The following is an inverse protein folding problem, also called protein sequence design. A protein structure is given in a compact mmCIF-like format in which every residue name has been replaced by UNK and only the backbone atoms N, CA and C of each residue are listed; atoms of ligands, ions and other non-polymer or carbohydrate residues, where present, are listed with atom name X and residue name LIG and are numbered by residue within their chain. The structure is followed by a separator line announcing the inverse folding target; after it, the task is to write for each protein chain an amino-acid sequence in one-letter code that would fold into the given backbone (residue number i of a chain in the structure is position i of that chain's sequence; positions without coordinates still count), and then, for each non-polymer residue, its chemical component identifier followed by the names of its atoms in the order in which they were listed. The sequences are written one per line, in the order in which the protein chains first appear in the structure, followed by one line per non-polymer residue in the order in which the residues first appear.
data_IF_306517497025
#
_entry.id   IF_306517497025
#
_cell.length_a   1.000
_cell.length_b   1.000
_cell.length_c   1.000
_cell.angle_alpha   90.00
_cell.angle_beta   90.00
_cell.angle_gamma   90.00
#
_symmetry.space_group_name_H-M   'P 1'
#
loop_
_entity.id
_entity.type
_entity.pdbx_description
1 polymer ?
#
# COMPACT_ATOMS: atom_id res chain seq x y z
N UNK A 1 7.64 15.88 36.11
CA UNK A 1 8.51 15.74 35.79
C UNK A 1 9.43 14.46 36.25
N UNK A 2 8.83 13.55 34.92
CA UNK A 2 10.03 12.56 34.78
C UNK A 2 10.16 12.17 33.61
N UNK A 3 10.38 13.25 32.44
CA UNK A 3 10.56 12.87 31.15
C UNK A 3 11.79 13.93 30.69
N UNK A 4 13.19 12.91 30.30
CA UNK A 4 14.27 13.81 30.17
C UNK A 4 14.49 14.81 31.02
N UNK A 5 15.56 14.34 32.16
CA UNK A 5 16.29 15.05 33.26
C UNK A 5 17.36 16.41 32.32
N UNK A 6 16.91 17.65 33.26
CA UNK A 6 17.74 18.54 33.20
C UNK A 6 18.41 19.42 31.76
N UNK A 7 18.50 18.74 31.08
CA UNK A 7 19.05 18.83 29.58
C UNK A 7 18.71 19.15 28.19
N UNK A 8 17.17 19.55 28.21
CA UNK A 8 16.57 19.69 27.03
C UNK A 8 17.49 21.05 26.00
N UNK A 9 18.46 20.54 25.37
CA UNK A 9 18.79 21.51 24.18
C UNK A 9 18.23 21.67 22.80
N UNK A 10 18.17 23.06 23.08
CA UNK A 10 17.47 23.82 21.21
C UNK A 10 17.90 22.71 20.39
N UNK A 11 17.66 22.10 19.57
CA UNK A 11 18.21 21.44 18.09
C UNK A 11 17.79 22.57 17.58
N UNK A 12 18.33 22.69 15.74
CA UNK A 12 18.01 23.36 14.91
C UNK A 12 17.31 22.20 13.72
N UNK A 13 16.82 22.38 13.13
CA UNK A 13 15.59 21.33 12.27
C UNK A 13 15.83 22.45 10.91
N UNK A 14 16.34 21.82 9.69
CA UNK A 14 16.23 22.48 8.51
C UNK A 14 15.61 21.18 7.67
N UNK A 15 14.62 21.79 7.06
CA UNK A 15 14.10 20.59 5.95
C UNK A 15 13.78 21.05 4.50
N UNK A 16 14.37 20.72 3.55
CA UNK A 16 13.86 21.14 1.95
C UNK A 16 13.23 19.68 1.04
N UNK A 17 12.04 20.09 1.01
CA UNK A 17 11.32 18.99 -0.33
C UNK A 17 11.44 19.19 -1.50
N UNK A 18 11.94 18.58 -2.75
CA UNK A 18 12.50 18.58 -3.67
C UNK A 18 11.30 18.01 -4.63
N UNK A 19 10.85 18.38 -5.51
CA UNK A 19 10.12 17.98 -6.95
C UNK A 19 11.05 18.23 -7.87
N UNK A 20 11.62 17.12 -8.32
CA UNK A 20 12.69 16.47 -9.38
C UNK A 20 11.60 16.44 -10.52
N UNK A 21 10.90 15.72 -11.11
CA UNK A 21 10.59 15.69 -12.21
C UNK A 21 8.70 16.51 -12.51
N UNK A 22 8.58 17.65 -11.52
CA UNK A 22 7.63 18.77 -11.41
C UNK A 22 6.44 18.18 -11.97
N UNK A 23 6.00 17.09 -11.19
CA UNK A 23 4.78 16.57 -11.09
C UNK A 23 3.75 16.90 -10.22
N UNK A 24 4.20 17.52 -8.90
CA UNK A 24 3.79 18.40 -8.00
C UNK A 24 3.85 17.34 -6.90
N UNK A 25 4.66 16.15 -6.57
CA UNK A 25 4.88 15.49 -5.81
C UNK A 25 6.12 15.49 -5.53
N UNK A 26 6.65 15.61 -4.02
CA UNK A 26 8.12 15.92 -4.02
C UNK A 26 8.65 13.97 -3.71
N UNK A 27 9.91 14.35 -4.56
CA UNK A 27 10.66 13.11 -4.98
C UNK A 27 11.83 13.23 -3.88
N UNK A 28 12.02 13.65 -3.13
CA UNK A 28 12.88 14.15 -2.61
C UNK A 28 13.04 15.17 -0.95
N UNK A 29 13.88 14.41 0.30
CA UNK A 29 13.15 15.19 1.68
C UNK A 29 15.29 15.25 1.87
N UNK A 30 15.30 16.33 2.09
CA UNK A 30 16.89 17.13 2.23
C UNK A 30 16.50 17.22 4.15
N UNK A 31 17.51 17.10 4.62
CA UNK A 31 16.77 17.51 5.82
C UNK A 31 18.62 17.88 6.67
N UNK A 32 18.72 18.28 7.91
CA UNK A 32 20.16 19.22 8.07
C UNK A 32 19.68 19.06 9.93
N UNK A 33 19.98 18.63 10.69
CA UNK A 33 19.80 18.20 12.54
C UNK A 33 21.37 18.71 12.57
N UNK A 34 21.49 20.49 13.59
CA UNK A 34 22.33 20.83 14.04
C UNK A 34 22.06 20.54 15.73
N UNK A 35 22.65 19.32 16.45
CA UNK A 35 22.83 19.06 18.17
C UNK A 35 23.91 19.85 18.79
N UNK A 36 23.60 20.65 19.45
CA UNK A 36 24.85 21.64 20.16
C UNK A 36 24.99 20.54 21.30
N UNK A 37 26.30 19.77 21.51
CA UNK A 37 27.10 19.21 22.12
C UNK A 37 28.08 20.07 22.75
N UNK A 38 28.25 19.46 24.64
CA UNK A 38 29.46 19.91 24.55
C UNK A 38 30.89 19.31 24.55
N UNK A 39 32.21 19.61 24.81
CA UNK A 39 33.08 19.06 24.15
C UNK A 39 33.37 17.68 25.00
N UNK A 40 32.94 17.66 26.05
CA UNK A 40 32.98 16.48 26.90
C UNK A 40 31.67 15.51 26.39
N UNK A 41 30.78 15.41 25.46
CA UNK A 41 29.25 14.77 25.03
C UNK A 41 29.88 14.22 23.78
N UNK A 42 30.01 12.64 23.23
CA UNK A 42 29.99 12.20 22.53
C UNK A 42 28.58 11.38 21.98
N UNK A 43 28.38 11.67 20.84
CA UNK A 43 27.10 11.11 19.79
C UNK A 43 27.61 9.82 18.96
N UNK A 44 27.52 8.64 19.82
CA UNK A 44 27.55 7.43 19.60
C UNK A 44 26.26 6.34 18.56
N UNK A 45 25.42 7.11 18.93
CA UNK A 45 24.09 6.45 18.35
C UNK A 45 23.02 7.50 18.18
N UNK A 46 22.65 6.98 16.72
CA UNK A 46 21.58 8.01 16.37
C UNK A 46 20.32 7.03 16.04
N UNK A 47 18.95 7.78 16.34
CA UNK A 47 17.81 7.19 16.02
C UNK A 47 16.96 8.32 15.86
N UNK A 48 16.04 8.03 14.73
CA UNK A 48 15.12 8.80 14.06
C UNK A 48 13.64 8.78 13.71
N UNK A 49 12.46 8.98 14.13
CA UNK A 49 11.07 8.11 13.45
C UNK A 49 10.38 9.57 12.56
N UNK A 50 10.53 9.40 11.61
CA UNK A 50 9.56 10.30 10.52
C UNK A 50 8.09 9.37 10.41
N UNK A 51 6.83 10.64 10.25
CA UNK A 51 5.81 10.31 10.20
C UNK A 51 5.64 10.61 8.60
N UNK A 52 5.24 9.53 8.22
CA UNK A 52 5.01 9.81 6.62
C UNK A 52 3.31 9.32 6.42
N UNK A 53 2.87 10.22 5.78
CA UNK A 53 1.41 9.93 5.27
C UNK A 53 1.71 9.64 3.66
N UNK A 54 0.55 8.35 3.56
CA UNK A 54 0.78 7.87 2.17
C UNK A 54 -1.04 7.78 2.22
N UNK A 55 -1.04 8.06 0.83
CA UNK A 55 -2.28 8.00 0.11
C UNK A 55 -2.35 7.02 -0.98
N UNK A 56 -2.98 6.09 -1.04
CA UNK A 56 -2.94 5.29 -2.44
C UNK A 56 -4.52 5.69 -2.67
N UNK A 57 -4.12 5.81 -4.51
CA UNK A 57 -5.40 6.05 -5.32
C UNK A 57 -6.13 5.44 -5.76
N UNK A 58 -6.79 5.39 -7.24
CA UNK A 58 -8.38 5.09 -7.44
C UNK A 58 -8.73 3.30 -7.30
N UNK A 59 -7.60 2.57 -7.18
CA UNK A 59 -7.48 0.99 -7.51
C UNK A 59 -7.87 0.14 -5.62
N UNK A 60 -7.26 1.08 -5.12
CA UNK A 60 -6.85 0.90 -3.39
C UNK A 60 -6.74 1.83 -2.09
N UNK A 61 -8.21 3.02 -2.31
CA UNK A 61 -8.62 3.60 -1.44
C UNK A 61 -7.50 3.45 -0.69
N UNK A 62 -6.68 3.66 0.13
CA UNK A 62 -5.55 3.59 1.58
C UNK A 62 -4.87 5.01 1.65
N UNK A 63 -5.53 5.55 2.80
CA UNK A 63 -4.90 6.97 3.47
C UNK A 63 -4.78 6.28 4.53
N UNK A 64 -2.97 6.47 4.77
CA UNK A 64 -2.39 5.68 6.39
C UNK A 64 -1.47 6.10 6.56
N UNK A 65 -1.11 6.76 7.99
CA UNK A 65 0.26 7.38 8.83
C UNK A 65 1.13 5.93 8.73
N UNK A 66 2.56 6.12 8.44
CA UNK A 66 3.66 5.30 8.49
C UNK A 66 4.87 5.64 9.17
N UNK A 67 5.52 4.92 9.99
CA UNK A 67 6.57 5.66 10.49
C UNK A 67 7.58 5.10 10.05
N UNK A 68 8.99 5.80 9.20
CA UNK A 68 9.99 5.14 8.95
C UNK A 68 11.03 5.76 9.68
N UNK A 69 11.82 4.51 10.67
CA UNK A 69 12.25 4.26 11.60
C UNK A 69 14.20 4.25 11.04
N UNK A 70 14.55 5.07 12.12
CA UNK A 70 16.61 5.26 10.93
C UNK A 70 16.99 5.01 12.51
N UNK A 71 17.62 3.81 12.51
CA UNK A 71 18.92 3.75 13.52
C UNK A 71 19.98 3.28 12.92
N UNK A 72 21.05 4.61 13.58
CA UNK A 72 22.42 3.69 13.50
C UNK A 72 23.45 3.65 14.50
N UNK A 73 24.43 2.90 14.75
CA UNK A 73 25.49 2.72 15.51
C UNK A 73 27.34 2.91 15.00
N UNK A 74 27.82 4.16 15.74
CA UNK A 74 29.17 4.39 15.23
C UNK A 74 29.75 4.16 16.84
N UNK A 75 30.73 2.98 16.94
CA UNK A 75 31.29 3.10 17.84
C UNK A 75 32.68 4.11 18.55
N UNK A 76 32.89 4.84 17.82
CA UNK A 76 33.73 5.57 18.14
C UNK A 76 33.05 7.18 18.28
N UNK A 77 33.32 8.55 18.90
CA UNK A 77 32.86 9.94 18.48
C UNK A 77 32.87 9.83 17.74
N UNK A 78 31.48 10.16 16.92
CA UNK A 78 31.84 10.87 15.60
C UNK A 78 31.29 12.52 15.90
N UNK A 79 31.82 12.99 14.87
CA UNK A 79 30.97 14.90 14.89
C UNK A 79 30.18 15.16 14.14
N UNK A 80 30.04 14.34 12.61
CA UNK A 80 29.22 14.50 12.04
C UNK A 80 28.67 12.85 11.00
N UNK A 81 27.02 13.33 10.88
CA UNK A 81 26.62 11.92 10.34
C UNK A 81 25.59 12.69 9.37
N UNK A 82 26.21 11.83 7.95
CA UNK A 82 25.36 11.96 6.23
C UNK A 82 24.86 10.64 6.61
N UNK A 83 22.96 10.74 6.11
CA UNK A 83 22.35 9.76 5.70
C UNK A 83 22.07 9.91 4.26
N UNK A 84 21.86 8.90 3.17
CA UNK A 84 21.71 8.93 2.02
C UNK A 84 20.64 7.49 1.73
N UNK A 85 19.38 7.72 1.91
CA UNK A 85 18.17 6.49 2.06
C UNK A 85 17.07 6.16 0.89
N UNK A 86 16.59 5.49 0.76
CA UNK A 86 15.49 5.25 0.37
C UNK A 86 14.48 4.87 0.96
N UNK A 87 13.28 5.69 0.63
CA UNK A 87 11.80 4.87 1.31
C UNK A 87 11.45 3.87 0.51
N UNK A 88 11.15 3.00 1.39
CA UNK A 88 10.75 1.60 0.93
C UNK A 88 9.43 1.08 1.36
N UNK A 89 8.35 1.06 0.98
CA UNK A 89 7.10 0.86 1.24
C UNK A 89 7.16 -1.07 1.37
N UNK A 90 6.76 -1.66 2.47
CA UNK A 90 6.43 -2.85 2.76
C UNK A 90 5.01 -3.44 3.11
N UNK A 91 4.57 -4.17 2.64
CA UNK A 91 3.21 -5.32 2.53
C UNK A 91 3.49 -6.43 3.13
N UNK A 92 2.67 -7.02 4.56
CA UNK A 92 2.75 -8.37 4.75
C UNK A 92 1.46 -9.30 3.21
N UNK A 93 0.95 -8.46 3.55
CA UNK A 93 -0.51 -9.34 2.76
C UNK A 93 -1.29 -7.75 1.73
N UNK A 94 -1.72 -8.55 0.23
CA UNK A 94 -2.08 -8.02 -0.61
C UNK A 94 -3.70 -6.95 -0.21
N UNK A 95 -3.27 -5.60 -0.42
CA UNK A 95 -4.39 -4.78 0.28
C UNK A 95 -5.89 -5.39 -0.68
N UNK A 96 -7.17 -5.08 0.34
CA UNK A 96 -8.30 -5.38 -0.45
C UNK A 96 -8.59 -4.33 -1.10
N UNK A 97 -9.55 -4.40 -2.74
CA UNK A 97 -9.34 -3.33 -3.29
C UNK A 97 -10.82 -2.79 -2.62
N UNK A 98 -11.10 -1.57 -3.35
CA UNK A 98 -12.55 -0.81 -3.02
C UNK A 98 -13.13 -0.69 -1.30
N UNK A 99 -12.72 -1.30 -0.74
CA UNK A 99 -12.46 -0.52 0.80
C UNK A 99 -12.03 0.19 1.23
N UNK A 100 -12.40 1.34 1.66
CA UNK A 100 -11.48 2.71 2.57
C UNK A 100 -11.05 2.07 3.67
N UNK A 101 -9.99 1.56 3.82
CA UNK A 101 -9.36 0.85 4.70
C UNK A 101 -8.53 2.36 6.10
N UNK A 102 -9.77 2.72 6.93
CA UNK A 102 -9.29 3.22 8.20
C UNK A 102 -8.50 2.46 9.26
N UNK A 103 -8.58 1.21 8.90
CA UNK A 103 -7.75 0.51 9.72
C UNK A 103 -5.96 0.95 10.54
N UNK A 104 -5.40 1.88 9.34
CA UNK A 104 -4.26 1.88 9.68
C UNK A 104 -4.24 3.82 9.29
N UNK A 105 -5.46 3.92 9.47
CA UNK A 105 -5.79 6.08 10.07
C UNK A 105 -5.24 6.00 10.93
N UNK A 106 -4.91 5.61 11.97
CA UNK A 106 -4.17 6.13 13.32
C UNK A 106 -2.81 6.32 13.43
N UNK A 107 -2.42 7.36 13.56
CA UNK A 107 -0.94 7.69 13.63
C UNK A 107 -0.74 6.21 14.90
N UNK A 108 0.87 5.86 14.77
CA UNK A 108 1.21 5.03 14.90
C UNK A 108 2.29 5.38 16.55
N UNK A 109 1.86 6.61 16.79
CA UNK A 109 2.75 7.13 17.77
C UNK A 109 1.66 7.66 18.60
N UNK A 110 0.38 7.33 18.19
CA UNK A 110 -0.80 7.66 18.67
C UNK A 110 -1.11 9.14 19.75
N UNK A 111 0.06 9.99 19.41
CA UNK A 111 0.19 11.13 20.07
C UNK A 111 -1.41 11.82 20.49
N UNK A 112 -1.94 11.77 21.52
CA UNK A 112 -3.28 12.31 21.69
C UNK A 112 -3.24 13.39 21.37
N UNK A 113 -4.73 14.00 20.72
CA UNK A 113 -4.78 15.41 20.16
C UNK A 113 -4.44 16.51 21.34
N UNK A 114 -4.88 15.89 22.71
CA UNK A 114 -4.44 16.89 24.04
C UNK A 114 -3.01 17.38 24.08
N UNK A 115 -2.82 18.34 22.75
CA UNK A 115 -1.29 19.21 22.47
C UNK A 115 -2.00 19.92 23.52
N UNK A 116 -1.58 19.93 25.05
CA UNK A 116 -1.79 21.24 26.19
C UNK A 116 -3.07 21.36 27.02
N UNK A 117 -3.24 20.91 28.08
CA UNK A 117 -3.93 21.16 29.00
C UNK A 117 -3.21 21.80 29.89
N UNK A 118 -2.64 23.18 29.69
CA UNK A 118 -1.48 23.62 30.77
C UNK A 118 -2.54 23.16 32.00
N UNK A 119 -1.49 22.15 32.71
CA UNK A 119 -1.75 22.11 34.00
C UNK A 119 -1.17 22.89 35.18
N UNK A 120 -2.27 23.54 35.95
CA UNK A 120 -1.96 24.57 37.20
C UNK A 120 -0.72 24.92 37.65
N UNK A 121 0.33 24.49 36.90
CA UNK A 121 1.93 24.76 37.77
C UNK A 121 2.35 24.93 35.84
N UNK A 122 1.97 25.90 35.13
CA UNK A 122 2.81 26.23 33.84
C UNK A 122 3.55 25.13 32.67
N UNK A 123 3.52 24.03 33.28
CA UNK A 123 4.09 22.65 32.74
C UNK A 123 3.31 22.22 31.10
N UNK A 124 4.14 22.58 29.86
CA UNK A 124 3.34 22.08 29.06
C UNK A 124 4.41 20.14 28.97
N UNK A 125 2.49 19.61 29.44
CA UNK A 125 2.77 18.23 29.12
C UNK A 125 2.38 18.01 28.39
N UNK A 126 3.16 17.48 26.79
CA UNK A 126 3.03 16.40 25.82
C UNK A 126 2.63 15.06 26.19
N UNK A 127 0.97 15.18 25.99
CA UNK A 127 0.45 13.80 26.49
C UNK A 127 0.93 12.75 25.87
N UNK A 128 2.64 12.77 25.70
CA UNK A 128 2.99 11.73 25.88
C UNK A 128 2.87 10.40 26.95
N UNK A 129 2.35 9.56 26.25
CA UNK A 129 2.28 8.28 27.65
C UNK A 129 3.88 7.99 27.13
N UNK A 130 4.38 7.10 28.12
CA UNK A 130 5.24 6.75 28.66
C UNK A 130 5.45 5.39 27.53
N UNK A 131 6.13 6.10 26.41
CA UNK A 131 6.58 5.29 25.35
C UNK A 131 7.75 4.98 25.35
N UNK A 132 8.13 3.82 24.93
CA UNK A 132 9.74 3.29 24.97
C UNK A 132 9.62 3.12 23.64
N UNK A 133 11.25 3.09 22.83
CA UNK A 133 11.30 3.03 21.39
C UNK A 133 10.93 2.08 20.68
N UNK A 134 11.18 0.29 21.67
CA UNK A 134 11.01 -1.07 21.28
C UNK A 134 9.14 -0.85 21.09
N UNK A 135 8.54 -0.20 22.11
CA UNK A 135 7.27 -0.24 22.30
C UNK A 135 6.65 0.33 20.44
N UNK A 136 7.61 1.67 20.14
CA UNK A 136 7.31 2.32 18.61
C UNK A 136 7.86 1.47 17.39
N UNK A 137 8.71 0.66 17.79
CA UNK A 137 8.90 -0.33 16.50
C UNK A 137 8.21 -1.62 16.46
N UNK A 138 7.73 -1.84 17.60
CA UNK A 138 6.90 -3.42 18.01
C UNK A 138 5.48 -2.51 17.30
N UNK A 139 4.79 -1.67 17.69
CA UNK A 139 3.88 -0.75 16.74
C UNK A 139 3.71 -0.81 15.40
N UNK A 140 4.46 -0.36 14.83
CA UNK A 140 5.48 0.13 13.67
C UNK A 140 5.36 -1.37 12.63
N UNK A 141 5.98 -2.34 13.57
CA UNK A 141 6.26 -3.78 12.66
C UNK A 141 4.98 -4.75 12.74
N UNK A 142 4.33 -4.19 13.63
CA UNK A 142 3.00 -5.23 13.80
C UNK A 142 1.80 -4.96 12.65
N UNK A 143 1.92 -3.65 11.51
CA UNK A 143 1.20 -3.11 10.65
C UNK A 143 1.77 -3.88 9.23
N UNK A 144 0.42 -4.38 8.46
CA UNK A 144 0.20 -4.64 7.13
C UNK A 144 1.32 -3.86 6.39
N UNK A 145 0.63 -2.95 6.53
CA UNK A 145 1.75 -2.16 5.48
C UNK A 145 2.39 -1.42 6.22
N UNK A 146 3.45 -1.12 6.07
CA UNK A 146 4.78 0.06 6.75
C UNK A 146 5.69 0.35 5.61
N UNK A 147 6.11 1.43 6.00
CA UNK A 147 7.12 2.16 5.35
C UNK A 147 8.55 1.29 6.23
N UNK A 148 9.59 1.85 5.46
CA UNK A 148 11.08 1.56 6.14
C UNK A 148 11.95 2.42 5.49
N UNK A 149 13.14 2.76 5.90
CA UNK A 149 14.32 3.61 5.63
C UNK A 149 15.53 2.65 5.06
N UNK A 150 15.63 2.39 3.80
CA UNK A 150 16.79 1.93 3.94
C UNK A 150 18.14 2.94 3.76
N UNK A 151 18.98 3.00 4.17
CA UNK A 151 20.67 3.19 4.43
C UNK A 151 21.55 2.84 4.30
N UNK A 152 21.77 2.59 2.88
CA UNK A 152 23.20 1.53 2.60
C UNK A 152 24.42 2.02 2.85
N UNK A 153 24.75 3.05 3.11
CA UNK A 153 26.02 3.68 3.65
C UNK A 153 26.03 4.56 4.46
N UNK A 154 25.25 4.73 6.02
CA UNK A 154 25.23 5.84 6.57
C UNK A 154 26.93 5.90 7.08
N UNK A 155 26.98 7.10 6.39
CA UNK A 155 28.61 7.58 6.75
C UNK A 155 28.46 8.96 8.33
N UNK A 156 29.53 8.16 9.15
CA UNK A 156 30.11 9.04 10.18
C UNK A 156 31.51 9.59 9.87
N UNK A 157 31.51 10.42 10.24
CA UNK A 157 32.89 11.44 10.11
C UNK A 157 33.40 12.17 12.05
N UNK A 158 34.63 11.42 12.28
CA UNK A 158 34.95 12.24 12.75
C UNK A 158 35.81 13.71 12.88
N UNK A 159 36.49 14.33 14.33
CA UNK A 159 36.76 15.73 13.79
C UNK A 159 35.89 16.76 14.31
N UNK A 160 35.28 16.84 15.73
CA UNK A 160 34.27 17.73 16.21
C UNK A 160 35.03 18.77 16.74
N UNK A 161 35.19 20.25 16.07
CA UNK A 161 35.97 20.79 16.70
C UNK A 161 35.38 21.42 18.06
N UNK A 162 36.22 21.78 19.52
CA UNK A 162 35.70 22.70 20.69
C UNK A 162 34.52 23.08 20.16
N UNK A 163 33.57 23.44 21.09
CA UNK A 163 32.28 24.18 20.61
C UNK A 163 31.54 23.93 19.44
N UNK A 164 31.75 23.48 18.75
CA UNK A 164 30.67 22.95 17.34
C UNK A 164 29.76 21.83 17.78
N UNK A 165 28.47 22.49 17.00
CA UNK A 165 27.64 21.23 16.91
C UNK A 165 27.60 19.97 16.02
N UNK A 166 27.11 18.88 16.63
CA UNK A 166 26.79 17.74 16.26
C UNK A 166 25.86 18.13 15.03
N UNK A 167 26.25 17.48 13.79
CA UNK A 167 25.87 17.88 12.18
C UNK A 167 24.95 16.68 11.99
N UNK A 168 23.89 16.36 12.22
CA UNK A 168 23.41 15.11 11.03
C UNK A 168 23.12 16.01 10.02
N UNK A 169 23.18 15.30 8.93
CA UNK A 169 22.48 15.84 7.32
C UNK A 169 22.45 14.77 6.65
N UNK A 170 21.00 14.70 5.33
CA UNK A 170 20.61 13.50 5.22
C UNK A 170 19.69 13.78 3.65
N UNK A 171 19.13 12.93 3.46
CA UNK A 171 18.77 12.95 1.75
C UNK A 171 17.46 11.50 2.05
N UNK A 172 16.44 11.75 1.92
CA UNK A 172 15.54 10.65 1.66
C UNK A 172 14.82 10.84 0.51
N UNK A 173 15.27 9.78 -0.51
CA UNK A 173 14.80 9.86 -1.60
C UNK A 173 13.10 9.02 -1.84
N UNK A 174 12.35 9.12 -2.62
CA UNK A 174 10.64 8.71 -2.41
C UNK A 174 11.12 7.90 -3.67
N UNK A 175 11.01 6.94 -3.78
CA UNK A 175 11.43 5.77 -5.36
C UNK A 175 9.76 5.18 -5.45
N UNK A 176 9.27 5.23 -6.43
CA UNK A 176 8.30 4.21 -7.11
C UNK A 176 8.10 2.64 -6.39
N UNK A 177 7.14 3.03 -5.46
CA UNK A 177 7.05 1.56 -5.07
C UNK A 177 5.96 0.45 -5.64
N UNK A 178 6.17 -0.42 -6.06
CA UNK A 178 5.28 -1.68 -6.68
C UNK A 178 4.00 -1.96 -4.83
N UNK A 179 2.74 -1.90 -5.41
CA UNK A 179 1.77 -2.60 -4.83
C UNK A 179 0.73 -3.68 -4.69
N UNK A 180 1.02 -4.55 -3.98
CA UNK A 180 -0.19 -5.44 -4.63
C UNK A 180 -1.38 -5.24 -3.61
N UNK A 181 -2.58 -5.76 -4.63
CA UNK A 181 -3.32 -5.44 -4.55
C UNK A 181 -4.97 -7.25 -4.25
N UNK A 182 -5.46 -7.22 -3.82
CA UNK A 182 -6.67 -7.90 -3.90
C UNK A 182 -7.69 -7.54 -4.67
N UNK A 183 -8.25 -8.30 -5.87
CA UNK A 183 -9.21 -7.82 -6.81
C UNK A 183 -10.32 -7.96 -6.11
N UNK A 184 -11.17 -7.29 -6.25
CA UNK A 184 -12.52 -7.27 -5.89
C UNK A 184 -13.35 -8.35 -6.50
N UNK A 185 -15.12 -8.56 -6.11
CA UNK A 185 -15.35 -9.92 -6.71
C UNK A 185 -16.24 -9.26 -8.36
N UNK A 186 -16.27 -8.06 -8.53
CA UNK A 186 -16.74 -7.61 -9.36
C UNK A 186 -15.67 -7.55 -10.90
N UNK A 187 -14.21 -7.46 -10.30
CA UNK A 187 -13.05 -7.25 -11.43
C UNK A 187 -12.71 -8.51 -11.61
N UNK A 188 -12.62 -9.52 -10.43
CA UNK A 188 -12.41 -10.80 -10.53
C UNK A 188 -13.53 -11.62 -11.63
N UNK A 189 -14.80 -11.37 -11.90
CA UNK A 189 -16.06 -11.59 -12.71
C UNK A 189 -15.41 -10.85 -13.82
N UNK A 190 -15.36 -9.79 -14.08
CA UNK A 190 -14.50 -9.14 -15.10
C UNK A 190 -13.67 -10.18 -15.74
N UNK A 191 -12.19 -10.40 -15.17
CA UNK A 191 -11.69 -11.62 -15.68
C UNK A 191 -11.96 -12.97 -15.64
N UNK A 192 -12.90 -13.58 -14.95
CA UNK A 192 -13.43 -15.08 -15.23
C UNK A 192 -14.40 -15.08 -16.53
N UNK A 193 -14.95 -13.83 -16.64
CA UNK A 193 -15.68 -13.68 -17.65
C UNK A 193 -15.36 -14.14 -19.31
N UNK A 194 -14.25 -13.50 -19.18
CA UNK A 194 -13.28 -13.77 -20.62
C UNK A 194 -12.63 -15.49 -20.75
N UNK A 195 -12.33 -15.95 -19.24
CA UNK A 195 -12.11 -17.14 -19.32
C UNK A 195 -12.94 -18.26 -19.87
N UNK A 196 -14.72 -18.05 -19.24
CA UNK A 196 -15.41 -18.94 -19.30
C UNK A 196 -15.92 -18.97 -20.81
N UNK A 197 -16.00 -17.20 -21.19
CA UNK A 197 -16.24 -17.72 -23.06
C UNK A 197 -15.09 -18.34 -23.50
N UNK A 198 -13.63 -18.20 -23.15
CA UNK A 198 -13.28 -18.92 -23.97
C UNK A 198 -13.22 -20.59 -23.97
N UNK A 199 -13.06 -21.51 -22.91
CA UNK A 199 -13.92 -22.43 -22.64
C UNK A 199 -15.34 -22.74 -23.05
N UNK A 200 -16.24 -21.84 -23.01
CA UNK A 200 -17.35 -22.01 -24.17
C UNK A 200 -17.19 -22.05 -25.26
N UNK A 201 -16.28 -20.86 -26.14
CA UNK A 201 -16.01 -21.67 -27.59
C UNK A 201 -15.44 -23.04 -27.57
N UNK A 202 -14.19 -23.20 -26.93
CA UNK A 202 -13.64 -24.40 -27.11
C UNK A 202 -14.62 -25.52 -26.99
N UNK A 203 -15.35 -25.91 -26.28
CA UNK A 203 -16.88 -26.57 -26.25
C UNK A 203 -17.68 -26.74 -27.09
N UNK A 204 -17.92 -25.68 -27.93
CA UNK A 204 -18.83 -25.30 -28.83
C UNK A 204 -17.91 -25.72 -30.18
N UNK A 205 -16.58 -25.49 -30.43
CA UNK A 205 -16.10 -26.53 -31.52
C UNK A 205 -15.91 -27.65 -31.13
N UNK A 206 -15.92 -28.18 -29.86
CA UNK A 206 -15.40 -29.55 -29.87
C UNK A 206 -17.37 -30.83 -30.03
N UNK A 207 -18.51 -29.80 -29.67
CA UNK A 207 -19.79 -30.26 -29.85
C UNK A 207 -20.31 -30.55 -31.32
N UNK A 208 -19.93 -29.33 -31.91
CA UNK A 208 -20.33 -29.43 -32.93
C UNK A 208 -20.06 -30.51 -34.19
N UNK A 209 -18.76 -31.07 -34.30
CA UNK A 209 -18.81 -32.70 -34.56
C UNK A 209 -19.30 -33.75 -34.14
N UNK A 210 -19.57 -33.44 -33.33
CA UNK A 210 -20.50 -34.54 -32.24
C UNK A 210 -21.90 -34.92 -32.35
N UNK A 211 -22.49 -33.45 -32.42
CA UNK A 211 -23.64 -32.99 -32.87
C UNK A 211 -23.85 -33.65 -33.98
N UNK A 212 -23.06 -33.46 -34.93
CA UNK A 212 -23.23 -33.71 -36.92
C UNK A 212 -23.36 -35.25 -37.02
N UNK A 213 -22.30 -35.78 -35.57
CA UNK A 213 -22.65 -37.06 -36.00
C UNK A 213 -23.81 -37.67 -35.21
N UNK A 214 -24.17 -37.53 -34.53
CA UNK A 214 -25.92 -37.95 -33.94
C UNK A 214 -26.43 -37.98 -34.72
N UNK A 215 -26.53 -36.64 -35.52
CA UNK A 215 -27.42 -36.64 -36.11
C UNK A 215 -27.57 -37.39 -38.06
N UNK A 216 -26.36 -37.38 -37.97
CA UNK A 216 -25.44 -38.29 -39.05
C UNK A 216 -26.27 -39.83 -38.77
N UNK A 217 -25.77 -40.45 -37.80
CA UNK A 217 -26.33 -42.21 -37.47
C UNK A 217 -27.57 -42.05 -36.83
N UNK A 218 -28.63 -41.42 -37.13
CA UNK A 218 -30.09 -41.66 -36.75
C UNK A 218 -30.13 -41.79 -35.28
N UNK A 219 -29.40 -42.10 -34.46
CA UNK A 219 -29.20 -42.22 -33.31
C UNK A 219 -30.35 -41.88 -32.10
N UNK A 220 -31.36 -40.85 -32.50
CA UNK A 220 -32.47 -40.42 -32.12
C UNK A 220 -33.74 -40.08 -33.07
N UNK A 221 -34.92 -40.26 -32.54
CA UNK A 221 -36.26 -40.38 -33.12
C UNK A 221 -36.48 -38.56 -33.83
N UNK A 222 -36.04 -38.33 -35.16
CA UNK A 222 -36.35 -36.68 -34.99
C UNK A 222 -37.91 -36.86 -35.49
N UNK A 223 -38.66 -36.19 -35.06
CA UNK A 223 -39.80 -35.88 -35.69
C UNK A 223 -39.90 -34.47 -36.58
N UNK A 224 -40.31 -34.45 -37.78
CA UNK A 224 -40.61 -33.42 -38.60
C UNK A 224 -41.81 -33.28 -38.76
N UNK A 225 -42.40 -31.62 -37.91
CA UNK A 225 -43.83 -30.87 -38.15
C UNK A 225 -43.29 -30.45 -39.55
N UNK A 226 -44.15 -30.95 -40.86
CA UNK A 226 -44.29 -30.01 -41.61
C UNK A 226 -45.43 -29.10 -42.14
N UNK A 227 -45.76 -28.19 -41.38
CA UNK A 227 -46.84 -27.40 -41.29
C UNK A 227 -47.26 -26.81 -42.58
N UNK A 228 -47.31 -27.87 -43.67
CA UNK A 228 -48.20 -27.06 -44.65
C UNK A 228 -48.88 -28.38 -45.22
N UNK A 229 -50.13 -28.31 -45.15
CA UNK A 229 -51.18 -29.54 -45.74
C UNK A 229 -52.69 -29.51 -45.36
N UNK A 230 -53.05 -28.13 -45.18
CA UNK A 230 -54.75 -27.86 -45.21
C UNK A 230 -54.76 -26.67 -46.17
N UNK A 231 -54.57 -26.94 -47.33
CA UNK A 231 -55.54 -26.37 -48.55
C UNK A 231 -56.12 -26.76 -49.52
N UNK A 232 -57.31 -27.51 -49.22
CA UNK A 232 -58.80 -27.68 -50.79
C UNK A 232 -58.19 -28.51 -51.56
N UNK A 233 -59.39 -29.62 -51.74
CA UNK A 233 -59.99 -29.82 -52.51
C UNK A 233 -60.97 -31.14 -52.26
N UNK A 234 -62.27 -31.03 -52.11
CA UNK A 234 -63.37 -30.56 -52.94
C UNK A 234 -63.62 -30.51 -54.01
N UNK A 235 -64.78 -31.94 -53.89
CA UNK A 235 -65.84 -32.48 -54.86
C UNK A 235 -65.36 -33.84 -55.68
N UNK A 236 -66.74 -34.55 -55.58
CA UNK A 236 -67.67 -35.14 -56.32
C UNK A 236 -67.25 -36.10 -57.12
N UNK A 237 -67.59 -37.24 -57.51
CA UNK A 237 -68.13 -38.41 -58.09
C UNK A 237 -69.11 -39.64 -57.50
N UNK A 238 -70.57 -39.35 -57.33
CA UNK A 238 -71.33 -40.93 -57.40
C UNK A 238 -71.18 -42.06 -58.58
N UNK A 239 -71.24 -42.95 -58.09
CA UNK A 239 -72.06 -43.81 -58.18
C UNK A 239 -72.15 -44.82 -58.77
N UNK A 240 -73.29 -46.24 -58.14
CA UNK A 240 -73.44 -47.31 -58.52
C UNK A 240 -72.65 -48.63 -58.78
N UNK A 241 -73.23 -49.68 -57.88
CA UNK A 241 -73.47 -51.42 -57.85
C UNK A 241 -73.69 -52.32 -56.62
N UNK A 242 -74.88 -52.25 -56.56
CA UNK A 242 -75.72 -54.28 -56.27
C UNK A 242 -75.81 -54.41 -54.70
N UNK A 243 -76.66 -54.46 -53.86
CA UNK A 243 -78.07 -55.26 -54.28
C UNK A 243 -79.06 -54.39 -53.85
#
# INVERSE_FOLDING_TARGET
MKAMGKQARVVTLKTSEVDVDRDGRPDRLDFQISVPLTDSEHAMTFRMALLMEYELGTLVPLRTTSLALIHTFHPAPAGRLYLSCDLVSSQRTPLPAGVKNTRYGENPLRLDKSLGELTDGGELSLGLKNWTWDEVVKETMERNFRTHVDCPYPSWSSGRAAGEPFIISGVIRYPENRIWYRPGFAETLKWGGVQYCAYFLLCLILLRPIKSAIFRTSAVQSIIYSDMGERSQGGARAAKGSF
#
